data_IF_227749418105
#
_entry.id   IF_227749418105
#
_cell.length_a   1.000
_cell.length_b   1.000
_cell.length_c   1.000
_cell.angle_alpha   90.00
_cell.angle_beta   90.00
_cell.angle_gamma   90.00
#
_symmetry.space_group_name_H-M   'P 1'
#
loop_
_entity.id
_entity.type
_entity.pdbx_description
1 polymer ?
#
# COMPACT_ATOMS: atom_id res chain seq x y z
N UNK A 1 -25.49 0.71 -10.55
CA UNK A 1 -24.91 -0.55 -10.85
C UNK A 1 -23.97 -0.58 -10.20
N UNK A 2 -23.47 -1.54 -9.90
CA UNK A 2 -21.81 -1.12 -9.65
C UNK A 2 -20.67 -2.22 -11.12
N UNK A 3 -20.05 -1.36 -11.18
CA UNK A 3 -18.99 -2.11 -12.61
C UNK A 3 -18.48 -3.86 -12.16
N UNK A 4 -18.95 -3.89 -12.90
CA UNK A 4 -18.24 -5.80 -13.06
C UNK A 4 -17.00 -5.87 -12.01
N UNK A 5 -16.45 -6.62 -11.76
CA UNK A 5 -14.93 -6.59 -11.12
C UNK A 5 -14.26 -6.92 -11.97
N UNK A 6 -12.83 -6.29 -12.33
CA UNK A 6 -11.87 -6.57 -12.66
C UNK A 6 -11.12 -7.86 -12.67
N UNK A 7 -11.09 -8.57 -13.91
CA UNK A 7 -10.32 -10.00 -14.26
C UNK A 7 -9.00 -9.72 -14.11
N UNK A 8 -8.17 -10.23 -13.00
CA UNK A 8 -6.57 -9.84 -13.28
C UNK A 8 -6.13 -11.50 -13.84
N UNK A 9 -5.15 -11.53 -15.02
CA UNK A 9 -4.59 -12.43 -15.29
C UNK A 9 -3.15 -12.50 -14.38
N UNK A 10 -3.21 -13.34 -13.43
CA UNK A 10 -1.69 -13.82 -12.53
C UNK A 10 -0.55 -14.48 -13.64
N UNK A 11 0.59 -14.20 -14.47
CA UNK A 11 1.49 -14.83 -15.23
C UNK A 11 2.71 -15.32 -14.38
N UNK A 12 3.18 -16.37 -13.98
CA UNK A 12 3.93 -17.23 -13.17
C UNK A 12 4.46 -16.29 -12.39
N UNK A 13 5.48 -15.47 -12.61
CA UNK A 13 5.93 -14.06 -11.90
C UNK A 13 5.23 -13.76 -10.69
N UNK A 14 4.04 -13.28 -11.01
CA UNK A 14 3.21 -13.16 -10.32
C UNK A 14 2.62 -13.90 -9.34
N UNK A 15 2.44 -14.70 -9.75
CA UNK A 15 1.80 -16.21 -9.04
C UNK A 15 2.61 -16.35 -7.56
N UNK A 16 4.54 -16.83 -8.32
CA UNK A 16 5.30 -16.44 -7.39
C UNK A 16 5.18 -15.62 -6.33
N UNK A 17 5.10 -14.26 -6.60
CA UNK A 17 5.42 -13.37 -5.70
C UNK A 17 4.03 -13.43 -4.25
N UNK A 18 3.11 -13.54 -5.48
CA UNK A 18 1.61 -13.72 -4.61
C UNK A 18 2.19 -14.78 -3.25
N UNK A 19 2.27 -15.77 -3.91
CA UNK A 19 2.52 -17.15 -3.07
C UNK A 19 3.79 -16.40 -2.12
N UNK A 20 5.01 -15.98 -2.33
CA UNK A 20 5.95 -15.20 -1.05
C UNK A 20 5.58 -14.64 -0.33
N UNK A 21 4.83 -13.37 -1.11
CA UNK A 21 4.12 -12.28 0.41
C UNK A 21 2.81 -13.27 0.67
N UNK A 22 2.13 -14.00 0.64
CA UNK A 22 1.17 -14.74 1.58
C UNK A 22 2.13 -15.62 2.61
N UNK A 23 2.97 -15.95 1.94
CA UNK A 23 3.66 -16.95 2.78
C UNK A 23 4.38 -16.17 4.12
N UNK A 24 4.60 -15.20 3.96
CA UNK A 24 5.31 -13.79 4.63
C UNK A 24 4.06 -13.20 5.43
N UNK A 25 3.10 -12.94 5.10
CA UNK A 25 1.69 -12.62 6.11
C UNK A 25 1.38 -13.92 6.80
N UNK A 26 1.31 -14.89 6.42
CA UNK A 26 0.80 -16.22 7.14
C UNK A 26 1.73 -16.47 7.79
N UNK A 27 3.43 -16.20 7.84
CA UNK A 27 4.31 -16.30 9.26
C UNK A 27 4.13 -15.55 10.16
N UNK A 28 3.71 -14.27 9.67
CA UNK A 28 3.42 -13.52 10.93
C UNK A 28 2.35 -13.47 11.97
N UNK A 29 1.36 -13.84 11.40
CA UNK A 29 -0.31 -14.02 11.73
C UNK A 29 -0.24 -15.63 12.87
N UNK A 30 0.67 -16.77 12.51
CA UNK A 30 0.30 -17.85 12.52
C UNK A 30 -0.49 -18.33 12.38
N UNK A 31 -0.86 -17.93 11.00
CA UNK A 31 -2.03 -19.18 10.03
C UNK A 31 -2.01 -18.57 8.49
N UNK A 32 -2.50 -19.55 8.24
CA UNK A 32 -2.66 -20.05 7.00
C UNK A 32 -3.81 -19.52 5.90
N UNK A 33 -4.16 -19.72 4.60
CA UNK A 33 -5.15 -19.09 3.79
C UNK A 33 -5.75 -20.74 3.46
N UNK A 34 -6.91 -20.86 3.08
CA UNK A 34 -7.50 -22.18 2.63
C UNK A 34 -7.71 -21.76 0.79
N UNK A 35 -7.26 -19.94 0.64
CA UNK A 35 -7.84 -19.69 -0.91
C UNK A 35 -6.45 -19.67 -1.23
N UNK A 36 -6.34 -20.30 -2.78
CA UNK A 36 -5.28 -20.02 -3.54
C UNK A 36 -4.72 -18.36 -4.39
N UNK A 37 -3.64 -18.60 -4.28
CA UNK A 37 -3.50 -16.88 -5.45
C UNK A 37 -3.97 -15.89 -4.57
N UNK A 38 -4.10 -14.65 -5.16
CA UNK A 38 -4.33 -13.26 -4.66
C UNK A 38 -5.61 -13.47 -3.63
N UNK A 39 -6.56 -14.41 -3.89
CA UNK A 39 -7.86 -14.12 -2.51
C UNK A 39 -7.06 -14.96 -1.32
N UNK A 40 -6.25 -15.87 -1.29
CA UNK A 40 -5.81 -16.34 0.15
C UNK A 40 -4.62 -15.25 0.48
N UNK A 41 -4.44 -14.21 -0.31
CA UNK A 41 -3.79 -12.92 -0.26
C UNK A 41 -4.45 -12.34 1.11
N UNK A 42 -5.22 -11.79 0.29
CA UNK A 42 -6.75 -10.57 0.89
C UNK A 42 -7.04 -11.33 1.76
N UNK A 43 -7.03 -12.57 2.12
CA UNK A 43 -7.81 -13.48 2.98
C UNK A 43 -7.28 -13.23 4.41
N UNK A 44 -5.46 -13.50 4.22
CA UNK A 44 -4.77 -13.27 5.21
C UNK A 44 -4.76 -11.95 5.41
N UNK A 45 -4.47 -10.95 4.66
CA UNK A 45 -4.99 -9.35 5.56
C UNK A 45 -5.89 -9.29 5.89
N UNK A 46 -7.41 -9.76 5.82
CA UNK A 46 -8.44 -9.50 6.78
C UNK A 46 -8.25 -10.24 8.10
N UNK A 47 -7.64 -11.32 7.93
CA UNK A 47 -7.29 -11.96 9.45
C UNK A 47 -6.42 -11.00 10.55
N UNK A 48 -5.41 -10.45 9.45
CA UNK A 48 -4.67 -9.38 9.98
C UNK A 48 -5.43 -8.22 10.95
N UNK A 49 -6.76 -7.69 10.05
CA UNK A 49 -7.86 -7.10 10.66
C UNK A 49 -8.67 -7.43 12.26
N UNK A 50 -8.39 -9.18 12.16
CA UNK A 50 -9.26 -9.38 13.32
C UNK A 50 -8.48 -9.27 14.53
N UNK A 51 -9.10 -8.69 15.22
CA UNK A 51 -8.73 -8.55 16.99
C UNK A 51 -7.73 -7.88 17.30
N UNK A 52 -7.48 -6.95 16.26
CA UNK A 52 -6.34 -5.64 16.31
C UNK A 52 -7.21 -4.49 16.17
N UNK A 53 -5.83 -3.37 16.97
CA UNK A 53 -6.48 -2.24 16.32
C UNK A 53 -5.48 -1.91 15.32
N UNK A 54 -5.44 -0.18 15.02
CA UNK A 54 -5.31 -0.05 13.87
C UNK A 54 -3.60 0.38 13.74
N UNK A 55 -2.65 0.46 15.19
CA UNK A 55 -1.29 0.16 15.50
C UNK A 55 -0.80 -1.07 14.68
N UNK A 56 -1.48 -1.86 15.72
CA UNK A 56 -1.33 -3.35 15.81
C UNK A 56 -1.31 -3.92 14.58
N UNK A 57 -2.08 -3.54 13.77
CA UNK A 57 -2.04 -3.38 12.16
C UNK A 57 -1.14 -3.31 11.39
N UNK A 58 -0.64 -1.77 11.20
CA UNK A 58 -0.03 -1.29 10.79
C UNK A 58 1.53 -1.78 11.27
N UNK A 59 1.68 -2.02 12.48
CA UNK A 59 3.32 -2.72 13.14
C UNK A 59 3.41 -3.82 12.58
N UNK A 60 2.39 -5.06 12.34
CA UNK A 60 2.28 -6.27 11.71
C UNK A 60 2.76 -5.79 10.22
N UNK A 61 2.38 -5.44 9.38
CA UNK A 61 2.48 -5.07 8.23
C UNK A 61 3.39 -4.70 7.80
N UNK A 62 4.06 -3.81 8.38
CA UNK A 62 5.68 -2.94 9.12
C UNK A 62 6.82 -4.61 8.95
N UNK A 63 6.13 -5.25 9.79
CA UNK A 63 7.41 -6.12 10.15
C UNK A 63 7.27 -7.30 8.89
N UNK A 64 6.21 -7.45 7.74
CA UNK A 64 6.38 -8.22 6.52
C UNK A 64 6.90 -7.32 5.57
N UNK A 65 6.88 -5.99 5.47
CA UNK A 65 7.59 -5.62 4.46
C UNK A 65 8.95 -5.89 4.53
N UNK A 66 9.53 -5.45 5.85
CA UNK A 66 10.84 -5.46 6.20
C UNK A 66 10.97 -6.55 5.85
N UNK A 67 10.66 -8.13 5.93
CA UNK A 67 11.29 -9.73 5.49
C UNK A 67 10.85 -9.81 4.52
N UNK A 68 10.60 -8.90 3.53
CA UNK A 68 10.78 -9.22 1.99
C UNK A 68 12.12 -8.94 1.66
N UNK A 69 12.99 -7.87 2.17
CA UNK A 69 13.99 -7.24 1.96
C UNK A 69 15.20 -8.01 3.20
N UNK A 70 16.45 -8.62 2.61
CA UNK A 70 17.68 -8.58 3.44
C UNK A 70 17.88 -7.56 4.10
N UNK A 71 18.00 -8.10 5.41
CA UNK A 71 18.47 -6.85 6.75
C UNK A 71 19.66 -6.21 5.85
N UNK A 72 21.27 -6.45 5.99
CA UNK A 72 22.28 -5.83 5.17
C UNK A 72 21.56 -4.89 3.97
N UNK A 73 20.57 -5.22 2.73
CA UNK A 73 20.52 -4.54 1.86
C UNK A 73 19.44 -2.89 2.62
N UNK A 74 18.34 -3.61 3.86
CA UNK A 74 17.69 -2.16 4.14
C UNK A 74 18.65 -1.51 5.07
N UNK A 75 19.71 -1.88 5.62
CA UNK A 75 20.68 -1.14 6.47
C UNK A 75 21.26 -0.05 5.40
N UNK A 76 21.99 -0.72 4.22
CA UNK A 76 22.84 0.05 3.40
C UNK A 76 21.91 0.79 2.38
N UNK A 77 20.27 1.03 2.20
CA UNK A 77 19.23 1.50 1.87
C UNK A 77 19.27 3.11 2.52
N UNK A 78 18.84 2.67 3.78
CA UNK A 78 18.61 3.31 4.87
C UNK A 78 19.77 4.54 4.93
N UNK A 79 20.95 3.82 5.08
CA UNK A 79 22.23 4.30 5.20
C UNK A 79 22.42 5.91 3.97
N UNK A 80 22.68 5.43 3.02
CA UNK A 80 23.28 5.91 1.90
C UNK A 80 21.69 6.48 0.66
N UNK A 81 20.68 6.32 1.01
CA UNK A 81 19.45 7.07 0.24
C UNK A 81 19.49 8.20 0.92
N UNK A 82 19.37 9.45 -0.09
CA UNK A 82 18.55 10.45 -0.04
C UNK A 82 17.76 10.86 -0.63
N UNK A 83 16.58 11.68 -0.81
CA UNK A 83 15.25 11.91 -1.17
C UNK A 83 15.46 13.24 -2.23
N UNK A 84 16.82 12.91 -3.11
CA UNK A 84 17.19 13.36 -4.31
C UNK A 84 16.06 13.06 -5.05
N UNK A 85 15.81 13.88 -6.65
CA UNK A 85 14.59 13.48 -7.48
C UNK A 85 15.52 11.99 -8.35
N UNK A 86 16.03 11.76 -8.87
CA UNK A 86 16.85 10.65 -9.28
C UNK A 86 16.62 9.40 -8.52
N UNK A 87 16.53 9.41 -7.21
CA UNK A 87 16.39 8.24 -6.19
C UNK A 87 14.44 8.07 -6.08
N UNK A 88 14.18 8.89 -6.26
CA UNK A 88 12.87 9.40 -6.22
C UNK A 88 11.77 8.82 -7.34
N UNK A 89 12.13 9.30 -8.62
CA UNK A 89 12.15 8.98 -9.91
C UNK A 89 12.48 7.12 -10.59
N UNK A 90 13.66 6.77 -9.72
CA UNK A 90 13.54 5.26 -9.98
C UNK A 90 13.14 4.36 -9.00
N UNK A 91 12.49 4.91 -7.83
CA UNK A 91 12.06 4.74 -7.16
C UNK A 91 10.52 4.16 -7.76
N UNK A 92 9.99 5.35 -8.50
CA UNK A 92 8.55 4.74 -8.79
C UNK A 92 8.34 4.15 -10.20
N UNK A 93 9.92 4.18 -10.82
CA UNK A 93 10.07 3.38 -12.31
C UNK A 93 10.09 2.05 -11.84
N UNK A 94 10.86 1.92 -10.39
CA UNK A 94 10.53 0.11 -9.87
C UNK A 94 9.47 -0.75 -9.41
N UNK A 95 8.78 0.75 -9.10
CA UNK A 95 7.42 0.45 -8.12
C UNK A 95 6.15 0.28 -9.41
N UNK A 96 6.34 0.09 -10.47
CA UNK A 96 5.21 -0.10 -11.39
C UNK A 96 5.77 -1.09 -12.52
N UNK A 97 6.97 -1.50 -12.22
CA UNK A 97 7.60 -2.93 -12.69
C UNK A 97 7.37 -3.97 -11.62
N UNK A 98 7.69 -4.17 -10.50
CA UNK A 98 7.70 -4.61 -9.05
C UNK A 98 6.37 -4.90 -8.54
N UNK A 99 5.49 -4.15 -8.54
CA UNK A 99 4.47 -4.06 -7.53
C UNK A 99 2.83 -4.15 -8.40
N UNK A 100 2.49 -3.92 -10.09
CA UNK A 100 1.69 -4.28 -10.63
C UNK A 100 0.64 -5.66 -10.40
N UNK A 101 1.43 -6.42 -10.49
CA UNK A 101 1.09 -7.76 -10.01
C UNK A 101 -0.05 -7.65 -8.34
N UNK A 102 0.40 -6.88 -7.55
CA UNK A 102 -0.02 -6.35 -6.65
C UNK A 102 -1.37 -5.34 -6.38
N UNK A 103 -1.08 -4.19 -7.02
CA UNK A 103 -1.78 -3.11 -6.85
C UNK A 103 -2.56 -3.03 -8.49
N UNK A 104 -2.28 -4.10 -9.64
CA UNK A 104 -2.68 -3.84 -10.54
C UNK A 104 -1.98 -2.56 -11.69
N UNK A 105 -2.71 -2.36 -12.63
CA UNK A 105 -1.58 -1.98 -14.14
C UNK A 105 -1.77 -0.04 -13.69
N UNK A 106 0.02 0.17 -13.70
CA UNK A 106 -0.27 1.60 -12.92
C UNK A 106 0.99 2.36 -13.96
N UNK A 107 1.02 3.45 -13.85
CA UNK A 107 1.91 4.57 -14.44
C UNK A 107 3.15 5.48 -14.19
N UNK A 108 3.88 5.73 -14.65
CA UNK A 108 4.88 6.99 -13.86
C UNK A 108 4.47 8.08 -14.95
N UNK A 109 4.07 9.22 -13.66
CA UNK A 109 3.34 10.51 -13.99
C UNK A 109 4.59 11.76 -13.12
N UNK A 110 4.39 12.63 -14.38
CA UNK A 110 5.52 13.67 -13.61
C UNK A 110 4.35 14.73 -12.47
N UNK A 111 4.97 14.39 -11.52
CA UNK A 111 3.90 15.36 -10.17
C UNK A 111 4.99 16.33 -9.37
N UNK A 112 4.29 17.27 -9.16
CA UNK A 112 5.31 18.66 -8.42
C UNK A 112 5.37 18.05 -7.06
N UNK A 113 6.53 18.39 -6.61
CA UNK A 113 7.18 17.48 -5.55
C UNK A 113 7.36 18.70 -4.23
N UNK A 114 7.42 19.14 -3.52
CA UNK A 114 7.53 19.89 -2.01
C UNK A 114 9.08 19.18 -1.68
N UNK A 115 10.25 18.97 -1.75
CA UNK A 115 11.24 18.40 -0.65
C UNK A 115 11.30 19.16 0.86
N UNK A 116 11.68 17.99 1.71
CA UNK A 116 12.07 18.47 2.54
C UNK A 116 12.67 19.92 3.45
N UNK A 117 13.05 20.33 2.13
CA UNK A 117 13.84 21.38 1.95
C UNK A 117 13.41 22.75 2.12
N UNK A 118 11.36 22.68 1.78
CA UNK A 118 10.71 23.58 1.11
C UNK A 118 10.88 23.90 -0.41
N UNK A 119 11.90 23.25 -1.29
CA UNK A 119 12.10 23.41 -2.57
C UNK A 119 11.09 22.56 -3.34
N UNK A 120 10.05 23.25 -4.38
CA UNK A 120 9.11 22.81 -5.12
C UNK A 120 9.72 22.84 -6.19
N UNK A 121 9.56 21.38 -7.04
CA UNK A 121 10.36 21.10 -8.64
C UNK A 121 9.60 19.80 -9.05
N UNK A 122 9.53 19.83 -10.69
CA UNK A 122 8.97 19.06 -11.58
C UNK A 122 9.86 18.00 -11.39
N UNK A 123 8.83 16.24 -11.07
CA UNK A 123 9.87 14.91 -11.24
C UNK A 123 9.35 14.14 -11.50
N UNK A 124 9.60 13.04 -12.15
CA UNK A 124 8.70 11.72 -13.16
C UNK A 124 8.64 10.41 -11.38
N UNK A 125 8.25 11.26 -10.34
CA UNK A 125 8.16 10.46 -9.69
C UNK A 125 6.36 10.01 -8.69
N UNK A 126 5.54 10.13 -9.36
CA UNK A 126 4.38 10.06 -9.42
C UNK A 126 4.09 8.69 -9.80
N UNK A 127 3.10 7.56 -9.16
CA UNK A 127 2.55 6.41 -9.91
C UNK A 127 1.13 6.99 -10.10
N UNK A 128 0.80 6.35 -10.82
CA UNK A 128 -0.81 6.24 -10.84
C UNK A 128 -1.37 5.01 -11.40
N UNK A 129 -1.95 4.46 -10.32
CA UNK A 129 -2.76 3.16 -10.19
C UNK A 129 -4.06 3.61 -10.88
N UNK A 130 -4.04 2.66 -12.11
CA UNK A 130 -5.39 3.18 -12.56
C UNK A 130 -6.33 2.10 -11.92
N UNK A 131 -6.49 1.62 -11.33
CA UNK A 131 -7.51 0.48 -10.56
C UNK A 131 -6.86 -0.33 -9.41
N UNK A 132 -6.55 -0.21 -8.36
CA UNK A 132 -6.02 -0.52 -7.08
C UNK A 132 -6.51 -1.93 -6.90
N UNK A 133 -6.40 -3.28 -7.30
CA UNK A 133 -6.34 -4.27 -7.12
C UNK A 133 -6.45 -4.98 -5.43
N UNK A 134 -5.70 -4.83 -4.53
CA UNK A 134 -5.89 -4.78 -3.60
C UNK A 134 -7.05 -3.82 -2.91
N UNK A 135 -7.82 -2.67 -3.34
CA UNK A 135 -8.78 -1.97 -2.84
C UNK A 135 -10.11 -2.50 -3.38
N UNK A 136 -9.89 -2.92 -4.82
CA UNK A 136 -11.25 -3.08 -5.22
C UNK A 136 -11.66 -5.01 -4.63
N UNK A 137 -11.02 -5.40 -4.42
CA UNK A 137 -10.56 -6.93 -3.83
C UNK A 137 -11.62 -6.62 -2.57
N UNK A 138 -10.49 -6.22 -1.94
CA UNK A 138 -11.09 -6.08 0.13
C UNK A 138 -12.03 -5.07 0.07
N UNK A 139 -12.25 -4.34 -0.77
CA UNK A 139 -13.52 -3.24 -0.52
C UNK A 139 -13.67 -2.57 0.91
N UNK A 140 -12.27 -2.35 1.41
CA UNK A 140 -12.31 -1.96 2.39
C UNK A 140 -11.62 -0.95 3.04
N UNK A 141 -11.74 0.17 3.43
CA UNK A 141 -11.34 1.37 3.79
C UNK A 141 -10.46 1.32 4.77
N UNK A 142 -11.02 0.97 5.72
CA UNK A 142 -9.98 0.43 6.98
C UNK A 142 -8.54 -0.45 6.40
N UNK A 143 -9.00 -1.44 5.38
CA UNK A 143 -7.80 -2.55 4.99
C UNK A 143 -6.61 -1.69 4.19
N UNK A 144 -7.40 -0.52 3.40
CA UNK A 144 -6.87 0.30 2.33
C UNK A 144 -5.94 1.26 3.29
N UNK A 145 -6.13 1.89 4.52
CA UNK A 145 -5.42 2.79 5.59
C UNK A 145 -4.25 1.67 6.07
N UNK A 146 -4.49 0.78 6.84
CA UNK A 146 -3.95 0.36 7.76
C UNK A 146 -3.18 -0.85 7.69
N UNK A 147 -3.83 -1.34 6.04
CA UNK A 147 -2.38 -2.14 5.51
C UNK A 147 -1.99 -2.15 4.25
N UNK A 148 -2.11 -0.89 3.80
CA UNK A 148 -1.45 -0.63 2.17
C UNK A 148 -1.10 0.57 2.75
N UNK A 149 -1.30 1.98 2.90
CA UNK A 149 -1.27 3.06 3.03
C UNK A 149 -0.04 3.41 4.04
N UNK A 150 -0.56 3.34 4.95
CA UNK A 150 -0.02 4.00 6.44
C UNK A 150 1.55 3.63 6.08
N UNK A 151 1.29 1.89 6.71
CA UNK A 151 2.76 0.87 6.49
C UNK A 151 3.74 1.45 5.34
N UNK A 152 3.24 1.66 4.14
CA UNK A 152 3.87 1.78 2.80
C UNK A 152 4.74 3.08 2.96
N UNK A 153 3.81 4.08 3.68
CA UNK A 153 4.41 5.42 3.58
C UNK A 153 5.54 5.30 4.62
N UNK A 154 5.10 4.98 5.79
CA UNK A 154 6.49 4.35 7.16
C UNK A 154 7.73 3.51 6.39
N UNK A 155 7.36 2.02 5.87
CA UNK A 155 8.32 1.87 5.39
C UNK A 155 9.06 2.36 4.80
N UNK A 156 8.80 3.30 3.36
CA UNK A 156 9.72 4.22 2.77
C UNK A 156 10.11 4.75 2.91
N UNK A 157 9.46 6.29 4.28
CA UNK A 157 9.96 6.86 4.94
C UNK A 157 11.44 6.58 6.13
N UNK A 158 11.16 5.49 6.52
CA UNK A 158 12.19 4.85 8.33
C UNK A 158 13.34 3.69 7.40
N UNK A 159 12.98 3.14 6.22
CA UNK A 159 13.59 1.74 5.97
C UNK A 159 14.46 2.48 4.66
N UNK A 160 13.87 3.15 3.84
CA UNK A 160 14.16 3.71 2.54
C UNK A 160 14.95 4.76 2.20
N UNK A 161 14.58 5.79 3.98
CA UNK A 161 14.90 7.20 3.66
C UNK A 161 14.43 7.92 2.36
N UNK A 162 13.51 8.00 2.11
CA UNK A 162 12.71 8.91 0.91
C UNK A 162 11.22 8.85 1.39
N UNK A 163 10.84 9.76 1.32
CA UNK A 163 9.13 9.75 2.04
C UNK A 163 7.81 9.69 0.43
N UNK A 164 6.97 8.86 1.07
CA UNK A 164 6.12 9.20 -0.18
C UNK A 164 4.54 9.28 0.05
N UNK A 165 4.08 9.47 -0.30
CA UNK A 165 2.50 9.94 -0.03
C UNK A 165 1.53 9.10 -1.00
N UNK A 166 1.15 8.66 -0.31
CA UNK A 166 -0.32 7.41 -1.30
C UNK A 166 -1.49 7.92 -0.90
N UNK A 167 -2.34 8.25 -2.04
CA UNK A 167 -3.79 9.09 -2.01
C UNK A 167 -4.40 7.98 -2.75
N UNK A 168 -5.21 7.15 -2.26
CA UNK A 168 -6.65 6.11 -2.79
C UNK A 168 -6.85 7.28 -3.46
N UNK A 169 -7.99 6.79 -3.78
CA UNK A 169 -9.74 7.04 -4.37
C UNK A 169 -10.50 5.76 -4.14
N UNK A 170 -11.74 6.14 -3.19
CA UNK A 170 -12.76 5.57 -2.86
C UNK A 170 -13.81 5.23 -3.61
N UNK A 171 -14.36 6.41 -4.38
CA UNK A 171 -14.47 5.89 -5.68
C UNK A 171 -15.05 5.16 -7.01
N UNK A 172 -13.40 5.43 -7.55
CA UNK A 172 -13.21 4.64 -8.74
C UNK A 172 -12.12 3.36 -8.49
N UNK A 173 -11.93 3.31 -7.06
CA UNK A 173 -10.23 2.53 -6.79
C UNK A 173 -9.41 3.26 -7.32
N UNK A 174 -8.58 3.83 -7.63
CA UNK A 174 -7.63 4.04 -8.31
C UNK A 174 -7.08 4.74 -7.05
N UNK A 175 -5.03 4.87 -7.28
CA UNK A 175 -4.71 5.24 -6.20
C UNK A 175 -3.21 5.79 -6.68
N UNK A 176 -2.63 6.86 -6.26
CA UNK A 176 -1.52 8.14 -6.54
C UNK A 176 -0.85 7.07 -5.41
N UNK A 177 0.62 7.36 -5.94
CA UNK A 177 1.83 7.30 -5.09
C UNK A 177 2.89 8.13 -5.75
N UNK A 178 3.19 9.03 -4.63
CA UNK A 178 4.19 10.42 -5.02
C UNK A 178 5.30 10.08 -4.04
N UNK A 179 6.42 9.72 -4.71
CA UNK A 179 7.98 9.52 -3.94
C UNK A 179 8.38 11.05 -4.10
N UNK A 180 9.10 11.52 -2.68
CA UNK A 180 9.65 12.37 -2.72
C UNK A 180 8.48 13.71 -1.60
N UNK A 181 7.15 13.17 -1.97
CA UNK A 181 6.35 13.84 -1.34
C UNK A 181 5.99 13.87 0.22
N UNK A 182 6.29 14.25 1.30
CA UNK A 182 5.79 14.10 2.44
C UNK A 182 4.83 13.51 2.45
N UNK A 183 4.17 12.79 3.56
CA UNK A 183 3.08 12.26 3.88
C UNK A 183 2.39 13.11 4.90
N UNK A 184 1.37 13.75 4.62
CA UNK A 184 0.56 14.38 5.97
C UNK A 184 0.00 13.71 7.18
N UNK A 185 -0.13 14.25 7.96
CA UNK A 185 -0.61 13.31 9.30
C UNK A 185 -2.44 12.68 8.85
N UNK A 186 -2.52 11.75 9.25
CA UNK A 186 -3.64 11.07 8.84
C UNK A 186 -4.49 11.37 8.75
N UNK A 187 -4.95 12.24 10.37
CA UNK A 187 -6.11 12.63 10.53
C UNK A 187 -6.51 14.13 10.01
N UNK A 188 -5.85 14.33 9.37
CA UNK A 188 -6.01 15.56 8.23
C UNK A 188 -6.32 15.13 7.09
N UNK A 189 -6.31 13.44 6.53
CA UNK A 189 -6.36 13.56 5.00
C UNK A 189 -7.87 12.51 4.91
N UNK A 190 -8.28 13.27 3.76
CA UNK A 190 -9.34 12.22 3.18
C UNK A 190 -9.76 11.11 3.41
N UNK A 191 -8.81 10.24 3.28
CA UNK A 191 -8.66 8.67 3.76
C UNK A 191 -9.28 8.42 4.65
N UNK A 192 -9.04 9.07 5.69
CA UNK A 192 -9.30 8.72 7.53
C UNK A 192 -11.03 9.60 7.82
N UNK A 193 -11.71 10.06 7.05
CA UNK A 193 -12.40 10.44 6.79
C UNK A 193 -13.77 9.78 6.31
N UNK A 194 -13.56 8.80 5.73
CA UNK A 194 -14.42 8.26 4.36
C UNK A 194 -15.20 7.39 5.60
N UNK A 195 -16.04 7.27 4.91
CA UNK A 195 -17.46 5.75 5.24
C UNK A 195 -17.13 4.37 5.07
N UNK A 196 -17.24 3.54 5.65
CA UNK A 196 -16.68 1.97 5.45
C UNK A 196 -17.67 2.11 3.94
N UNK A 197 -16.69 1.18 2.94
CA UNK A 197 -17.77 0.95 1.36
C UNK A 197 -18.96 -0.43 1.50
N UNK A 198 -19.78 -0.17 1.03
CA UNK A 198 -20.96 -1.27 1.22
C UNK A 198 -20.55 -2.26 0.88
N UNK A 199 -19.43 -3.22 0.64
CA UNK A 199 -19.17 -4.84 0.45
C UNK A 199 -17.79 -4.72 1.60
N UNK A 200 -17.66 -3.69 2.32
CA UNK A 200 -16.22 -4.39 3.42
C UNK A 200 -16.58 -5.53 3.96
N UNK A 201 -16.05 -6.26 4.42
CA UNK A 201 -16.64 -7.88 5.95
C UNK A 201 -16.42 -7.52 6.52
N UNK A 202 -15.86 -6.40 6.87
CA UNK A 202 -15.79 -5.69 8.50
C UNK A 202 -16.46 -4.34 8.89
N UNK A 203 -17.05 -3.95 7.32
CA UNK A 203 -18.11 -3.00 7.45
C UNK A 203 -19.28 -2.93 8.91
N UNK A 204 -19.21 -1.34 9.22
CA UNK A 204 -20.44 -0.61 10.18
C UNK A 204 -21.04 0.18 9.76
N UNK A 205 -22.28 0.58 9.76
CA UNK A 205 -22.92 1.85 9.32
C UNK A 205 -22.51 3.06 10.75
N UNK A 206 -21.56 3.71 9.85
CA UNK A 206 -21.02 4.94 10.43
C UNK A 206 -20.60 5.97 9.54
N UNK A 207 -20.56 6.93 9.74
CA UNK A 207 -20.02 8.32 9.31
C UNK A 207 -18.38 8.19 8.48
N UNK A 208 -17.64 7.33 9.68
CA UNK A 208 -16.55 7.80 9.43
C UNK A 208 -15.90 6.20 9.24
N UNK A 209 -15.49 5.38 8.66
CA UNK A 209 -15.41 3.81 8.98
C UNK A 209 -14.04 3.86 10.20
N UNK A 210 -14.48 2.82 11.13
CA UNK A 210 -14.63 2.82 12.27
C UNK A 210 -13.02 1.97 12.26
N UNK A 211 -12.96 1.64 11.56
CA UNK A 211 -11.63 0.30 10.79
C UNK A 211 -10.52 1.26 10.89
N UNK A 212 -10.22 2.35 10.48
CA UNK A 212 -9.09 3.47 10.21
C UNK A 212 -8.55 3.62 11.55
N UNK A 213 -9.63 3.77 12.40
CA UNK A 213 -9.00 4.85 14.13
C UNK A 213 -8.76 4.05 14.73
N UNK A 214 -10.00 2.73 14.82
CA UNK A 214 -10.02 1.36 16.26
C UNK A 214 -8.99 0.37 15.67
#
# INVERSE_FOLDING_TARGET
>A
MSEPPTVYHDNWFDRLFIWIFSRKIAKALGQDSPYPGYEGFVDLSQKIMQGRNAEEQQALVGVVLRSLIPAPVLWTIRTFSRPIPLVCELNAWFATQLFEWLVGPCEVRSVEVTSPTGKTQMQRSGVHIQKCRYLEQSRCVGMCVNMCKVPTQEFFTQDFGIPVTLTPNFEDFSCEMVFGQIPPPLETEQASQQPCLNQCVTASTSIVCPKVHG
#
